data_IF_584439140629
#
_entry.id   IF_584439140629
#
_cell.length_a   1.000
_cell.length_b   1.000
_cell.length_c   1.000
_cell.angle_alpha   90.00
_cell.angle_beta   90.00
_cell.angle_gamma   90.00
#
_symmetry.space_group_name_H-M   'P 1'
#
loop_
_entity.id
_entity.type
_entity.pdbx_description
1 polymer ?
#
# COMPACT_ATOMS: atom_id res chain seq x y z
N UNK A 1 -31.01 -40.99 1.95
CA UNK A 1 -30.14 -40.84 2.18
C UNK A 1 -28.73 -40.27 1.88
N UNK A 2 -28.60 -39.19 1.14
CA UNK A 2 -27.53 -38.88 0.36
C UNK A 2 -26.71 -37.83 0.56
N UNK A 3 -26.04 -37.76 1.69
CA UNK A 3 -24.86 -36.57 2.09
C UNK A 3 -24.28 -35.47 1.00
N UNK A 4 -24.86 -34.27 1.07
CA UNK A 4 -24.69 -33.46 0.40
C UNK A 4 -22.66 -33.04 0.46
N UNK A 5 -22.08 -33.14 -1.04
CA UNK A 5 -20.98 -32.71 -1.25
C UNK A 5 -20.11 -31.62 -0.52
N UNK A 6 -18.90 -32.00 0.15
CA UNK A 6 -18.35 -30.73 1.07
C UNK A 6 -17.88 -30.07 -0.20
N UNK A 7 -18.30 -29.07 -0.52
CA UNK A 7 -17.34 -28.21 -2.41
C UNK A 7 -15.82 -28.04 -1.06
N UNK A 8 -14.85 -28.89 -1.82
CA UNK A 8 -13.36 -28.15 -1.23
C UNK A 8 -13.53 -27.19 -1.07
N UNK A 9 -12.52 -26.50 0.29
CA UNK A 9 -11.71 -25.33 0.04
C UNK A 9 -10.55 -25.36 -0.83
N UNK A 10 -10.81 -24.07 -1.52
CA UNK A 10 -9.49 -24.24 -1.98
C UNK A 10 -8.31 -24.00 -0.90
N UNK A 11 -7.14 -24.12 -0.58
CA UNK A 11 -6.06 -23.64 0.24
C UNK A 11 -5.95 -22.24 0.41
N UNK A 12 -5.53 -21.38 0.83
CA UNK A 12 -4.88 -20.25 1.47
C UNK A 12 -4.02 -19.93 0.37
N UNK A 13 -3.78 -18.99 -0.47
CA UNK A 13 -2.76 -18.12 -1.09
C UNK A 13 -1.33 -18.66 -0.60
N UNK A 14 -0.33 -18.42 -1.35
CA UNK A 14 0.99 -18.32 -0.33
C UNK A 14 0.92 -17.33 0.27
N UNK A 15 1.08 -16.95 1.43
CA UNK A 15 1.66 -15.93 2.61
C UNK A 15 -0.19 -15.13 2.82
N UNK A 16 -1.02 -15.64 2.30
CA UNK A 16 -2.52 -14.89 2.48
C UNK A 16 -3.46 -15.90 3.85
N UNK A 17 -3.33 -15.22 4.54
CA UNK A 17 -4.55 -15.91 6.39
C UNK A 17 -6.07 -15.87 5.66
N UNK A 18 -6.91 -16.88 5.96
CA UNK A 18 -8.13 -16.88 5.75
C UNK A 18 -8.47 -16.80 6.98
N UNK A 19 -10.14 -16.68 7.28
CA UNK A 19 -11.17 -16.30 8.41
C UNK A 19 -10.84 -16.90 9.35
N UNK A 20 -9.84 -18.50 9.38
CA UNK A 20 -10.28 -18.70 10.45
C UNK A 20 -8.85 -18.83 11.07
N UNK A 21 -7.68 -18.01 10.09
CA UNK A 21 -6.61 -17.45 10.90
C UNK A 21 -6.46 -16.29 11.30
N UNK A 22 -7.22 -15.73 11.56
CA UNK A 22 -7.67 -14.53 11.79
C UNK A 22 -8.18 -14.30 13.22
N UNK A 23 -8.17 -13.27 14.68
CA UNK A 23 -8.47 -13.12 15.53
C UNK A 23 -9.17 -11.96 15.27
N UNK A 24 -10.61 -11.11 15.78
CA UNK A 24 -11.54 -10.34 15.22
C UNK A 24 -11.11 -9.96 17.14
N UNK A 25 -10.53 -8.40 17.12
CA UNK A 25 -10.40 -7.51 18.26
C UNK A 25 -11.69 -6.81 17.87
N UNK A 26 -11.99 -6.44 19.26
CA UNK A 26 -12.81 -5.24 19.50
C UNK A 26 -12.14 -4.42 20.49
N UNK A 27 -12.25 -2.72 20.47
CA UNK A 27 -12.14 -2.10 21.70
C UNK A 27 -13.02 -1.64 22.32
N UNK A 28 -12.86 -2.97 23.24
CA UNK A 28 -14.13 -2.51 24.64
C UNK A 28 -14.31 -1.87 25.14
N UNK A 29 -13.73 -0.49 24.90
CA UNK A 29 -14.16 0.81 25.77
C UNK A 29 -15.16 1.38 24.72
N UNK A 30 -15.21 0.96 23.52
CA UNK A 30 -15.92 1.35 21.93
C UNK A 30 -17.11 0.63 21.64
N UNK A 31 -16.81 -1.11 21.67
CA UNK A 31 -17.85 -1.48 20.99
C UNK A 31 -18.05 -2.64 22.53
N UNK A 32 -18.78 -2.71 23.49
CA UNK A 32 -19.14 -3.64 24.44
C UNK A 32 -20.59 -4.33 24.08
N UNK A 33 -20.91 -3.75 23.13
CA UNK A 33 -22.59 -4.92 22.56
C UNK A 33 -22.75 -5.49 21.65
N UNK A 34 -22.89 -6.81 21.87
CA UNK A 34 -23.91 -8.04 21.36
C UNK A 34 -24.04 -7.42 19.79
N UNK A 35 -25.02 -6.71 19.34
CA UNK A 35 -25.52 -6.92 18.40
C UNK A 35 -24.18 -6.27 17.55
N UNK A 36 -23.33 -5.13 17.84
CA UNK A 36 -22.21 -4.80 17.02
C UNK A 36 -21.27 -6.08 16.65
N UNK A 37 -21.03 -7.21 17.84
CA UNK A 37 -20.21 -8.18 17.47
C UNK A 37 -20.78 -9.12 16.40
N UNK A 38 -22.04 -9.19 16.68
CA UNK A 38 -23.05 -10.03 15.53
C UNK A 38 -22.99 -9.36 13.86
N UNK A 39 -22.85 -8.30 13.83
CA UNK A 39 -22.86 -7.47 12.83
C UNK A 39 -21.42 -7.46 12.31
N UNK A 40 -20.45 -7.32 13.20
CA UNK A 40 -18.80 -7.69 12.56
C UNK A 40 -18.78 -8.76 12.11
N UNK A 41 -19.02 -9.97 12.98
CA UNK A 41 -18.56 -11.23 12.39
C UNK A 41 -20.02 -11.29 11.26
N UNK A 42 -20.99 -10.86 11.16
CA UNK A 42 -21.86 -11.76 10.39
C UNK A 42 -21.08 -10.88 9.14
N UNK A 43 -20.78 -9.77 8.74
CA UNK A 43 -20.24 -8.56 7.68
C UNK A 43 -18.78 -9.65 7.52
N UNK A 44 -17.91 -9.81 8.54
CA UNK A 44 -16.65 -10.83 8.09
C UNK A 44 -16.45 -12.04 7.53
N UNK A 45 -17.33 -13.14 8.62
CA UNK A 45 -17.86 -14.30 7.69
C UNK A 45 -19.05 -14.70 6.82
N UNK A 46 -19.75 -13.06 6.34
CA UNK A 46 -20.42 -13.38 5.35
C UNK A 46 -21.87 -13.76 5.93
N UNK A 47 -22.24 -14.04 6.99
CA UNK A 47 -23.57 -15.03 7.34
C UNK A 47 -24.87 -13.80 7.20
N UNK A 48 -24.56 -12.83 6.88
CA UNK A 48 -25.79 -11.51 6.78
C UNK A 48 -25.73 -11.36 5.51
N UNK A 49 -27.04 -12.25 5.20
CA UNK A 49 -27.73 -12.51 3.69
C UNK A 49 -28.37 -11.61 2.87
N UNK A 50 -28.77 -10.61 3.87
CA UNK A 50 -29.80 -9.38 3.34
C UNK A 50 -29.65 -8.09 4.29
N UNK A 51 -30.05 -7.40 3.57
CA UNK A 51 -29.84 -5.54 4.10
C UNK A 51 -31.05 -5.97 5.36
N UNK A 52 -31.89 -6.35 5.54
CA UNK A 52 -33.28 -6.21 6.61
C UNK A 52 -32.49 -6.47 8.11
N UNK A 53 -31.35 -7.87 7.60
CA UNK A 53 -30.75 -8.15 8.92
C UNK A 53 -30.06 -7.36 9.32
N UNK A 54 -28.89 -6.56 8.58
CA UNK A 54 -27.77 -5.20 8.85
C UNK A 54 -28.77 -4.39 9.71
N UNK A 55 -30.40 -3.98 9.07
CA UNK A 55 -31.17 -2.89 9.66
C UNK A 55 -31.53 -3.27 10.98
N UNK A 56 -31.56 -4.67 11.32
CA UNK A 56 -32.76 -5.03 12.40
C UNK A 56 -31.33 -4.75 13.72
N UNK A 57 -29.77 -5.08 13.15
CA UNK A 57 -28.56 -5.42 14.28
C UNK A 57 -28.85 -3.78 14.51
N UNK A 58 -28.83 -3.05 13.57
CA UNK A 58 -28.76 -1.55 14.43
C UNK A 58 -30.07 -1.04 14.57
N UNK A 59 -30.81 -1.49 14.68
CA UNK A 59 -32.42 -1.61 15.52
C UNK A 59 -32.01 -1.66 17.12
N UNK A 60 -31.10 -3.10 16.79
CA UNK A 60 -30.88 -3.74 18.18
C UNK A 60 -29.80 -2.61 18.52
N UNK A 61 -29.48 -1.61 18.42
CA UNK A 61 -28.35 -0.88 18.95
C UNK A 61 -26.61 -1.19 18.64
N UNK A 62 -26.56 -2.17 17.06
CA UNK A 62 -25.65 -2.04 16.46
C UNK A 62 -24.71 -0.83 16.02
N UNK A 63 -23.25 -0.83 15.98
CA UNK A 63 -22.84 0.76 15.41
C UNK A 63 -22.44 0.57 14.32
N UNK A 64 -22.68 0.76 13.20
CA UNK A 64 -21.97 0.77 11.90
C UNK A 64 -21.16 1.32 11.80
N UNK A 65 -20.27 2.58 12.49
CA UNK A 65 -19.38 2.83 12.46
C UNK A 65 -18.48 2.10 13.70
N UNK A 66 -18.44 0.54 13.13
CA UNK A 66 -17.75 0.04 14.76
C UNK A 66 -16.52 -0.03 13.48
N UNK A 67 -15.52 -0.17 14.44
CA UNK A 67 -13.93 -0.83 14.02
C UNK A 67 -13.35 -1.75 14.13
N UNK A 68 -13.86 -2.62 14.20
CA UNK A 68 -12.98 -4.07 13.92
C UNK A 68 -11.40 -4.19 13.92
N UNK A 69 -10.54 -4.68 14.71
CA UNK A 69 -9.47 -4.86 14.61
C UNK A 69 -9.18 -6.35 13.83
N UNK A 70 -8.62 -6.30 13.02
CA UNK A 70 -8.31 -8.23 12.52
C UNK A 70 -6.28 -8.04 12.70
N UNK A 71 -6.33 -9.49 13.42
CA UNK A 71 -4.82 -9.93 13.81
C UNK A 71 -4.60 -11.30 13.65
N UNK A 72 -3.24 -11.54 13.07
CA UNK A 72 -3.44 -13.53 13.03
C UNK A 72 -3.64 -13.91 14.33
N UNK A 73 -4.21 -14.80 14.31
CA UNK A 73 -4.32 -15.80 15.67
C UNK A 73 -3.10 -15.82 16.73
N UNK A 74 -2.12 -16.36 16.11
CA UNK A 74 -0.89 -16.15 17.37
C UNK A 74 -0.17 -15.14 17.22
N UNK A 75 -0.97 -14.01 17.09
CA UNK A 75 -0.16 -12.85 17.61
C UNK A 75 -0.41 -12.10 18.71
N UNK A 76 0.78 -11.91 19.69
CA UNK A 76 0.56 -11.84 20.71
C UNK A 76 0.81 -10.14 21.13
N UNK A 77 0.63 -9.41 19.28
CA UNK A 77 0.66 -7.83 19.69
C UNK A 77 -0.68 -7.06 19.72
N UNK A 78 -0.38 -5.71 20.57
CA UNK A 78 -1.35 -5.20 20.93
C UNK A 78 -2.36 -3.66 20.27
N UNK A 79 -1.75 -4.36 18.94
CA UNK A 79 -2.65 -2.94 17.97
C UNK A 79 -3.07 -3.43 16.88
N UNK A 80 -4.39 -3.74 16.81
CA UNK A 80 -4.75 -4.41 15.69
C UNK A 80 -4.81 -3.76 14.20
N UNK A 81 -5.24 -3.90 13.18
CA UNK A 81 -5.66 -3.02 12.25
C UNK A 81 -7.23 -3.12 12.34
N UNK A 82 -7.43 -1.51 12.37
CA UNK A 82 -8.79 -1.25 12.35
C UNK A 82 -9.57 -1.06 11.10
N UNK A 83 -10.43 -1.63 10.59
CA UNK A 83 -11.37 -1.27 9.71
C UNK A 83 -12.74 -1.03 10.16
N UNK A 84 -13.29 -0.11 8.93
CA UNK A 84 -14.68 0.20 8.93
C UNK A 84 -15.74 -0.57 8.97
N UNK A 85 -16.93 -1.09 9.32
CA UNK A 85 -17.61 -2.27 8.41
C UNK A 85 -17.73 -2.36 6.91
N UNK A 86 -17.67 -1.17 7.21
CA UNK A 86 -18.06 -1.13 4.89
C UNK A 86 -16.81 -1.55 4.69
N UNK A 87 -15.97 -0.89 4.79
CA UNK A 87 -14.49 -1.39 4.15
C UNK A 87 -14.31 -3.35 4.52
N UNK A 88 -14.60 -3.98 5.77
CA UNK A 88 -14.38 -5.11 5.46
C UNK A 88 -15.81 -5.84 4.77
N UNK A 89 -17.30 -5.09 4.27
CA UNK A 89 -17.90 -5.36 3.60
C UNK A 89 -17.98 -5.67 1.79
N UNK A 90 -16.57 -4.84 1.68
CA UNK A 90 -16.28 -5.38 0.24
C UNK A 90 -15.52 -6.04 -0.14
N UNK A 91 -15.99 -6.87 -1.32
CA UNK A 91 -15.13 -7.73 -1.28
C UNK A 91 -14.00 -7.71 -2.61
N UNK A 92 -12.99 -8.93 -1.69
CA UNK A 92 -11.39 -8.84 -2.63
C UNK A 92 -12.24 -9.32 -4.56
N UNK A 93 -11.53 -9.10 -5.22
CA UNK A 93 -12.28 -9.65 -6.51
C UNK A 93 -11.04 -9.83 -7.82
N UNK A 94 -9.29 -9.46 -7.21
CA UNK A 94 -8.36 -10.02 -7.56
C UNK A 94 -7.91 -11.52 -7.54
N UNK A 95 -9.13 -12.13 -7.34
CA UNK A 95 -8.97 -13.54 -7.14
C UNK A 95 -7.45 -13.96 -5.80
N UNK A 96 -7.58 -12.77 -4.89
CA UNK A 96 -5.95 -13.15 -3.60
C UNK A 96 -4.80 -12.81 -4.75
N UNK A 97 -4.53 -11.95 -5.83
CA UNK A 97 -3.77 -11.45 -6.41
C UNK A 97 -3.57 -10.37 -5.57
N UNK A 98 -3.76 -9.29 -5.04
CA UNK A 98 -3.50 -7.99 -4.79
C UNK A 98 -4.46 -7.87 -3.61
N UNK A 99 -3.58 -7.62 -2.18
CA UNK A 99 -4.01 -7.17 -0.95
C UNK A 99 -5.27 -6.38 -0.57
N UNK A 100 -6.63 -6.29 -0.14
CA UNK A 100 -7.22 -4.55 0.15
C UNK A 100 -7.23 -5.03 1.58
N UNK A 101 -7.16 -5.87 2.41
CA UNK A 101 -6.93 -5.84 3.67
C UNK A 101 -5.97 -6.81 4.03
N UNK A 102 -5.64 -6.58 5.28
CA UNK A 102 -4.61 -7.33 6.04
C UNK A 102 -5.12 -7.45 8.13
N UNK A 103 -4.06 -8.54 7.97
CA UNK A 103 -3.66 -8.61 9.57
C UNK A 103 -2.65 -8.60 10.00
N UNK A 104 -2.51 -7.72 11.26
CA UNK A 104 -1.50 -7.26 11.98
C UNK A 104 -0.60 -8.78 12.65
N UNK A 105 0.61 -8.89 12.60
CA UNK A 105 1.34 -10.44 13.45
C UNK A 105 2.01 -9.24 14.31
N UNK A 106 2.65 -10.29 15.65
CA UNK A 106 3.05 -9.84 16.77
C UNK A 106 4.33 -8.56 16.11
N UNK A 107 5.43 -8.62 14.65
CA UNK A 107 6.29 -7.85 14.86
C UNK A 107 5.22 -6.34 14.19
N UNK A 108 5.96 -5.25 14.10
CA UNK A 108 5.18 -4.18 14.08
C UNK A 108 5.30 -3.94 12.57
N UNK A 109 6.00 -4.66 12.11
CA UNK A 109 6.71 -4.60 10.27
C UNK A 109 6.11 -5.24 9.50
N UNK A 110 5.04 -6.36 10.22
CA UNK A 110 4.79 -7.89 9.91
C UNK A 110 3.12 -7.92 9.76
N UNK A 111 2.81 -7.75 8.50
CA UNK A 111 1.09 -7.70 8.07
C UNK A 111 0.93 -9.08 7.12
N UNK A 112 -0.24 -9.58 7.16
CA UNK A 112 -0.67 -10.81 6.24
C UNK A 112 -1.74 -10.46 5.77
N UNK A 113 -1.53 -10.28 4.44
CA UNK A 113 -2.77 -10.34 3.94
C UNK A 113 -4.08 -11.11 4.48
N UNK A 114 -5.26 -10.84 3.85
CA UNK A 114 -6.76 -11.57 4.67
C UNK A 114 -7.41 -11.92 3.29
N UNK A 115 -7.96 -13.13 3.19
CA UNK A 115 -8.57 -13.54 2.47
C UNK A 115 -9.86 -13.98 3.14
N UNK A 116 -10.89 -12.77 2.63
CA UNK A 116 -12.32 -12.69 3.19
C UNK A 116 -13.18 -14.14 2.44
N UNK A 117 -14.28 -14.43 2.84
CA UNK A 117 -14.44 -15.26 1.79
C UNK A 117 -15.72 -13.99 0.97
N UNK A 118 -15.98 -14.08 -0.12
CA UNK A 118 -17.18 -13.47 -1.01
C UNK A 118 -18.79 -13.73 -0.52
N UNK A 119 -19.57 -12.09 -0.78
CA UNK A 119 -20.61 -12.29 -0.82
C UNK A 119 -21.81 -13.28 -2.07
N UNK A 120 -22.55 -13.81 -1.66
CA UNK A 120 -22.85 -14.75 -2.68
C UNK A 120 -23.55 -14.05 -3.78
N UNK A 121 -23.51 -12.94 -4.42
CA UNK A 121 -23.71 -11.74 -5.35
C UNK A 121 -22.90 -10.76 -5.26
N UNK A 122 -23.25 -9.56 -6.03
CA UNK A 122 -22.70 -8.64 -6.36
C UNK A 122 -24.44 -7.61 -5.64
N UNK A 123 -25.39 -8.50 -5.66
CA UNK A 123 -26.74 -7.28 -5.17
C UNK A 123 -26.41 -7.13 -3.73
N UNK A 124 -25.99 -8.98 -3.17
CA UNK A 124 -26.02 -8.59 -1.89
C UNK A 124 -25.00 -8.15 -1.19
N UNK A 125 -23.33 -7.70 -1.87
CA UNK A 125 -22.20 -6.64 -1.18
C UNK A 125 -23.40 -5.46 -1.42
N UNK A 126 -23.99 -5.02 -2.46
CA UNK A 126 -24.14 -3.50 -2.58
C UNK A 126 -25.36 -3.42 -1.47
N UNK A 127 -26.11 -4.23 -1.17
CA UNK A 127 -27.75 -4.29 -0.37
C UNK A 127 -26.80 -3.94 1.23
N UNK A 128 -26.52 -4.74 1.27
CA UNK A 128 -25.66 -4.68 2.81
C UNK A 128 -24.64 -3.42 2.75
N UNK A 129 -23.98 -2.70 1.82
CA UNK A 129 -23.25 -1.47 1.93
C UNK A 129 -24.09 -0.55 1.95
N UNK A 130 -24.94 -0.61 1.21
CA UNK A 130 -26.13 0.36 1.26
C UNK A 130 -26.96 0.61 2.61
N UNK A 131 -27.04 -0.72 3.41
CA UNK A 131 -27.66 -0.90 4.26
C UNK A 131 -26.69 0.24 5.53
N UNK A 132 -25.59 0.02 5.25
CA UNK A 132 -24.55 0.20 6.59
C UNK A 132 -24.36 1.88 6.33
N UNK A 133 -24.26 2.05 5.13
CA UNK A 133 -24.61 3.52 4.58
C UNK A 133 -25.64 4.24 5.11
N UNK A 134 -26.83 3.73 4.94
CA UNK A 134 -27.90 4.15 5.24
C UNK A 134 -28.00 3.93 6.84
N UNK A 135 -27.81 3.30 7.46
CA UNK A 135 -27.65 3.28 8.70
C UNK A 135 -26.10 4.41 9.67
N UNK A 136 -25.47 5.35 8.68
CA UNK A 136 -24.69 6.17 9.15
C UNK A 136 -23.07 5.74 9.26
N UNK A 137 -23.00 4.52 8.55
CA UNK A 137 -21.55 4.09 7.79
C UNK A 137 -20.58 5.49 7.42
N UNK A 138 -19.44 5.58 7.97
CA UNK A 138 -18.65 6.55 7.52
C UNK A 138 -17.75 6.02 6.56
N UNK A 139 -17.97 6.91 5.37
CA UNK A 139 -17.49 6.36 3.98
C UNK A 139 -15.53 7.00 3.80
N UNK A 140 -15.22 7.60 5.06
CA UNK A 140 -13.88 8.43 4.44
C UNK A 140 -13.11 8.38 6.40
N UNK A 141 -13.52 8.61 6.96
CA UNK A 141 -12.88 8.61 8.45
C UNK A 141 -12.23 6.80 9.09
N UNK A 142 -10.79 7.01 8.75
CA UNK A 142 -10.11 5.92 9.81
C UNK A 142 -8.77 6.33 9.98
N UNK A 143 -8.72 5.28 10.99
CA UNK A 143 -7.00 5.83 11.35
C UNK A 143 -5.60 5.22 10.69
N UNK A 144 -5.70 4.33 9.45
CA UNK A 144 -4.89 4.19 8.32
C UNK A 144 -5.74 4.26 7.16
N UNK A 145 -4.76 4.84 6.08
CA UNK A 145 -5.38 5.77 4.78
C UNK A 145 -5.80 4.19 4.06
N UNK A 146 -5.21 2.84 4.31
CA UNK A 146 -5.54 1.62 3.67
C UNK A 146 -6.89 0.84 3.59
N UNK A 147 -7.54 1.75 4.73
CA UNK A 147 -8.57 1.09 5.55
C UNK A 147 -9.62 1.65 5.17
N UNK A 148 -9.67 2.30 4.22
CA UNK A 148 -10.80 3.39 3.87
C UNK A 148 -11.57 2.62 2.76
N UNK A 149 -13.03 2.80 2.94
CA UNK A 149 -13.32 2.18 2.11
C UNK A 149 -13.17 2.36 0.50
N UNK A 150 -13.11 3.33 -0.17
CA UNK A 150 -12.57 3.66 -1.02
C UNK A 150 -11.13 2.99 -1.42
N UNK A 151 -10.36 3.30 -0.91
CA UNK A 151 -9.07 2.52 -0.74
C UNK A 151 -9.22 0.66 -0.72
N UNK A 152 -10.11 0.01 0.13
CA UNK A 152 -10.27 -1.03 -0.16
C UNK A 152 -10.65 -1.06 -1.70
N UNK A 153 -11.92 -0.87 -1.91
CA UNK A 153 -12.39 -1.06 -3.45
C UNK A 153 -11.70 -0.86 -4.49
N UNK A 154 -10.47 -0.17 -5.08
CA UNK A 154 -9.58 0.07 -5.28
C UNK A 154 -8.52 -1.08 -5.50
N UNK A 155 -7.97 -1.29 -3.87
CA UNK A 155 -6.85 -2.05 -3.60
C UNK A 155 -7.93 -3.47 -4.57
N UNK A 156 -9.11 -3.85 -4.03
CA UNK A 156 -9.63 -5.16 -4.24
C UNK A 156 -10.13 -5.85 -5.48
N UNK A 157 -10.01 -4.14 -6.80
CA UNK A 157 -10.68 -4.10 -8.17
C UNK A 157 -12.06 -4.38 -8.14
N UNK A 158 -12.86 -3.77 -6.83
CA UNK A 158 -14.41 -3.94 -6.89
C UNK A 158 -14.96 -2.53 -7.28
N UNK A 159 -14.82 -2.65 -8.77
CA UNK A 159 -15.16 -1.43 -9.60
C UNK A 159 -17.32 -1.15 -9.24
N UNK A 160 -17.75 -2.46 -8.59
CA UNK A 160 -18.93 -2.10 -8.39
C UNK A 160 -19.03 -1.27 -7.09
N UNK A 161 -18.26 -1.95 -6.18
CA UNK A 161 -18.09 -0.71 -4.75
C UNK A 161 -17.56 0.67 -4.89
N UNK A 162 -16.79 0.53 -5.61
CA UNK A 162 -16.17 1.88 -5.85
C UNK A 162 -16.92 2.97 -6.57
N UNK A 163 -17.93 2.51 -7.63
CA UNK A 163 -18.84 3.32 -8.40
C UNK A 163 -19.92 3.67 -7.61
N UNK A 164 -20.34 2.47 -6.25
CA UNK A 164 -21.04 2.94 -5.17
C UNK A 164 -21.09 4.11 -4.09
N UNK A 165 -19.65 4.03 -3.60
CA UNK A 165 -19.08 4.74 -3.44
C UNK A 165 -18.93 6.38 -3.44
N UNK A 166 -18.67 6.71 -5.04
CA UNK A 166 -18.64 7.51 -5.58
C UNK A 166 -20.51 8.18 -5.47
N UNK A 167 -21.39 7.14 -6.41
CA UNK A 167 -22.71 7.51 -6.18
C UNK A 167 -23.26 8.38 -4.70
N UNK A 168 -22.82 7.69 -4.09
CA UNK A 168 -23.23 8.14 -2.38
C UNK A 168 -22.25 9.42 -1.58
N UNK A 169 -21.29 9.71 -2.69
CA UNK A 169 -20.70 11.08 -2.46
C UNK A 169 -19.39 10.88 -1.60
N UNK A 170 -19.21 10.00 -1.56
CA UNK A 170 -17.59 9.80 -0.76
C UNK A 170 -17.10 10.96 -0.61
N UNK A 171 -16.38 11.40 0.61
CA UNK A 171 -15.52 12.35 0.65
C UNK A 171 -14.02 12.08 0.18
N UNK A 172 -13.88 12.57 -1.14
CA UNK A 172 -12.20 12.70 -1.50
C UNK A 172 -10.92 13.00 -1.52
N UNK A 173 -11.28 14.18 -0.98
CA UNK A 173 -9.98 14.92 -0.67
C UNK A 173 -9.43 14.77 0.99
N UNK A 174 -8.43 14.94 0.97
CA UNK A 174 -7.41 14.52 2.14
C UNK A 174 -7.57 12.87 2.57
N UNK A 175 -7.71 12.13 1.57
CA UNK A 175 -8.35 10.63 1.74
C UNK A 175 -6.99 10.06 0.90
N UNK A 176 -5.62 10.97 -0.36
CA UNK A 176 -4.86 10.79 -0.71
C UNK A 176 -5.84 8.86 -1.44
N UNK A 177 -7.11 8.96 -1.99
CA UNK A 177 -7.58 8.02 -2.60
C UNK A 177 -6.33 7.43 -4.17
N UNK A 178 -6.01 8.05 -4.60
CA UNK A 178 -4.95 7.50 -5.70
C UNK A 178 -3.68 7.26 -5.21
N UNK A 179 -3.14 7.07 -4.19
CA UNK A 179 -2.10 6.28 -4.15
C UNK A 179 -2.19 4.87 -4.59
N UNK A 180 -1.26 4.26 -5.10
CA UNK A 180 -0.77 2.56 -5.30
C UNK A 180 -1.23 1.93 -4.49
N UNK A 181 -2.19 0.40 -4.65
CA UNK A 181 -1.99 -0.60 -3.57
C UNK A 181 -0.92 -0.61 -3.22
N UNK A 182 -0.86 -1.55 -1.64
CA UNK A 182 0.28 -2.11 -1.13
C UNK A 182 0.60 -3.58 -1.74
N UNK A 183 1.77 -4.16 -1.57
CA UNK A 183 2.10 -5.34 -2.16
C UNK A 183 2.36 -6.13 -0.75
N UNK A 184 2.37 -7.35 -0.75
CA UNK A 184 2.24 -8.54 0.41
C UNK A 184 3.86 -9.27 -0.82
N UNK A 185 4.41 -8.62 -1.69
CA UNK A 185 5.68 -9.56 -2.37
C UNK A 185 5.28 -10.70 -2.74
N UNK A 186 3.89 -10.97 -2.82
CA UNK A 186 4.35 -12.62 -4.04
C UNK A 186 2.93 -12.00 -4.69
N UNK A 187 2.48 -11.03 -4.53
CA UNK A 187 1.13 -10.24 -5.41
C UNK A 187 2.08 -10.47 -7.36
N UNK A 188 1.05 -10.65 -7.76
CA UNK A 188 1.90 -11.12 -9.55
C UNK A 188 0.32 -9.86 -10.03
N UNK A 189 0.28 -7.99 -9.73
CA UNK A 189 -1.02 -7.90 -10.51
C UNK A 189 -1.27 -8.36 -12.15
N UNK A 190 -2.31 -9.06 -12.96
CA UNK A 190 -2.79 -8.95 -14.33
C UNK A 190 -2.85 -7.66 -14.77
N UNK A 191 -2.39 -7.78 -16.13
CA UNK A 191 -2.83 -6.79 -16.58
C UNK A 191 -4.05 -6.24 -17.05
N UNK A 192 -5.12 -6.83 -16.96
CA UNK A 192 -6.73 -6.43 -16.01
C UNK A 192 -6.61 -5.81 -15.20
N UNK A 193 -6.00 -6.08 -13.80
CA UNK A 193 -5.89 -5.21 -13.09
C UNK A 193 -5.27 -4.02 -12.81
N UNK A 194 -4.18 -3.99 -13.87
CA UNK A 194 -3.41 -2.57 -14.11
C UNK A 194 -4.28 -1.46 -15.16
N UNK A 195 -4.91 -2.11 -15.82
CA UNK A 195 -6.04 -1.60 -16.51
C UNK A 195 -7.23 -1.10 -15.78
N UNK A 196 -7.84 -1.84 -15.06
CA UNK A 196 -9.06 -1.94 -14.09
C UNK A 196 -8.48 -0.34 -12.74
N UNK A 197 -6.68 -0.26 -12.24
CA UNK A 197 -6.25 0.65 -11.35
C UNK A 197 -6.42 1.89 -12.26
N UNK A 198 -5.79 1.85 -13.48
CA UNK A 198 -6.01 3.40 -14.44
C UNK A 198 -7.38 3.33 -14.66
N UNK A 199 -8.52 2.76 -15.07
CA UNK A 199 -10.06 3.33 -14.85
C UNK A 199 -10.01 3.98 -13.61
N UNK A 200 -10.18 3.18 -12.21
CA UNK A 200 -9.96 4.03 -11.08
C UNK A 200 -9.80 5.43 -11.18
N UNK A 201 -8.64 5.54 -11.41
CA UNK A 201 -7.46 7.06 -10.98
C UNK A 201 -8.08 7.48 -12.36
N UNK A 202 -8.60 7.04 -13.38
CA UNK A 202 -9.08 8.30 -14.18
C UNK A 202 -10.23 8.94 -14.29
N UNK A 203 -11.07 7.67 -13.36
CA UNK A 203 -12.60 8.35 -12.96
C UNK A 203 -12.18 9.43 -11.54
N UNK A 204 -11.30 9.39 -10.93
CA UNK A 204 -11.26 10.27 -9.87
C UNK A 204 -10.64 11.86 -10.33
N UNK A 205 -10.16 11.99 -11.08
CA UNK A 205 -9.41 12.58 -11.50
C UNK A 205 -10.05 13.43 -12.28
N UNK A 206 -11.36 12.76 -13.46
CA UNK A 206 -12.57 13.29 -14.52
C UNK A 206 -13.55 13.88 -12.85
N UNK A 207 -13.23 13.45 -11.79
CA UNK A 207 -14.39 13.31 -10.79
C UNK A 207 -14.10 15.60 -9.96
N UNK A 208 -12.50 15.06 -9.68
CA UNK A 208 -11.81 16.28 -9.29
C UNK A 208 -10.34 15.78 -9.22
N UNK A 209 -9.70 16.83 -10.23
CA UNK A 209 -8.48 16.76 -10.57
C UNK A 209 -7.25 17.45 -9.55
N UNK A 210 -7.72 18.02 -8.28
CA UNK A 210 -6.67 18.28 -7.78
C UNK A 210 -6.36 17.37 -6.95
N UNK A 211 -7.05 15.93 -6.78
CA UNK A 211 -6.74 14.81 -6.26
C UNK A 211 -5.13 14.30 -6.99
N UNK A 212 -5.13 14.43 -7.89
CA UNK A 212 -3.30 14.22 -8.13
C UNK A 212 -2.37 14.83 -7.88
N UNK A 213 -3.03 15.92 -6.79
CA UNK A 213 -1.81 17.16 -6.60
C UNK A 213 -1.85 16.86 -4.76
N UNK A 214 -2.56 15.67 -4.22
CA UNK A 214 -2.47 15.58 -2.84
C UNK A 214 -1.23 15.01 -2.37
N UNK A 215 -1.43 15.86 -0.96
CA UNK A 215 0.37 15.30 -0.37
C UNK A 215 -0.53 15.05 1.16
N UNK A 216 0.77 13.99 1.82
CA UNK A 216 0.31 13.97 3.13
C UNK A 216 0.68 14.90 4.09
N UNK A 217 0.31 14.56 5.90
CA UNK A 217 1.35 15.78 6.88
C UNK A 217 2.32 15.70 6.63
N UNK A 218 3.55 14.85 5.95
CA UNK A 218 4.89 15.01 5.93
C UNK A 218 5.06 15.62 4.90
N UNK A 219 3.90 16.11 3.34
CA UNK A 219 4.16 16.59 2.40
C UNK A 219 4.83 16.32 1.04
N UNK A 220 4.66 14.52 1.83
CA UNK A 220 4.58 13.50 0.69
C UNK A 220 3.58 13.36 -0.07
N UNK A 221 3.53 13.57 -1.57
CA UNK A 221 2.61 13.69 -2.71
C UNK A 221 2.09 12.27 -3.27
N UNK A 222 1.40 12.16 -4.03
CA UNK A 222 1.57 10.72 -4.69
C UNK A 222 2.50 10.21 -5.42
N UNK A 223 3.35 11.49 -5.89
CA UNK A 223 4.63 10.43 -6.76
C UNK A 223 6.23 10.11 -5.85
N UNK A 224 6.03 10.74 -4.76
CA UNK A 224 6.64 10.14 -3.48
C UNK A 224 6.24 8.73 -2.81
N UNK A 225 4.68 8.82 -2.94
CA UNK A 225 4.26 7.67 -2.74
C UNK A 225 4.81 6.04 -3.64
N UNK A 226 3.91 7.14 -4.81
CA UNK A 226 4.21 6.17 -6.17
C UNK A 226 5.80 5.32 -5.65
N UNK A 227 6.95 5.95 -5.66
CA UNK A 227 8.72 5.67 -5.41
C UNK A 227 8.34 4.63 -4.61
N UNK A 228 7.36 4.04 -3.36
CA UNK A 228 7.26 3.04 -2.28
C UNK A 228 6.26 1.96 -3.13
N UNK A 229 5.79 2.33 -3.94
CA UNK A 229 5.58 1.21 -4.98
C UNK A 229 5.55 -0.19 -4.54
N UNK A 230 4.47 -1.31 -5.39
CA UNK A 230 4.65 -2.53 -5.04
C UNK A 230 5.82 -2.95 -6.25
N UNK A 231 6.62 -3.60 -6.47
CA UNK A 231 8.27 -4.07 -7.46
C UNK A 231 7.04 -4.66 -8.68
N UNK A 232 5.77 -5.62 -8.36
CA UNK A 232 5.17 -6.23 -9.23
C UNK A 232 4.59 -5.57 -10.04
N UNK A 233 4.42 -4.15 -10.08
CA UNK A 233 3.60 -3.81 -11.20
C UNK A 233 4.17 -3.02 -12.28
N UNK A 234 3.56 -3.43 -13.39
CA UNK A 234 4.08 -2.81 -14.85
C UNK A 234 5.48 -1.78 -15.34
N UNK A 235 5.79 -1.34 -15.45
CA UNK A 235 6.76 -0.36 -16.19
C UNK A 235 5.40 0.20 -17.14
N UNK A 236 4.80 -0.22 -17.80
CA UNK A 236 4.29 0.98 -18.78
C UNK A 236 3.17 1.26 -18.02
N UNK A 237 2.38 0.71 -17.16
CA UNK A 237 1.56 0.91 -16.01
C UNK A 237 2.15 2.07 -15.02
N UNK A 238 3.27 1.92 -14.62
CA UNK A 238 3.95 2.76 -13.57
C UNK A 238 4.24 4.42 -14.42
N UNK A 239 4.74 4.15 -16.14
CA UNK A 239 4.86 5.24 -16.43
C UNK A 239 3.63 6.10 -16.84
N UNK A 240 2.27 5.24 -17.72
CA UNK A 240 0.71 5.49 -17.50
C UNK A 240 0.17 6.57 -16.29
N UNK A 241 0.39 5.81 -14.99
CA UNK A 241 -0.31 6.27 -13.64
C UNK A 241 0.73 7.77 -13.53
N UNK A 242 1.87 8.04 -13.61
CA UNK A 242 2.90 8.96 -13.56
C UNK A 242 2.65 10.33 -14.83
N UNK A 243 2.18 9.51 -15.54
CA UNK A 243 2.07 10.07 -16.80
C UNK A 243 1.10 11.35 -16.02
N UNK A 244 -0.19 10.61 -15.41
CA UNK A 244 -1.74 10.83 -15.55
C UNK A 244 -1.75 11.64 -14.38
N UNK A 245 -0.45 11.58 -13.45
CA UNK A 245 -0.71 12.48 -12.26
C UNK A 245 0.45 13.79 -13.10
N UNK A 246 1.51 14.05 -13.77
CA UNK A 246 2.08 15.14 -14.19
C UNK A 246 0.95 15.42 -15.14
N UNK A 247 0.24 15.09 -15.53
CA UNK A 247 -0.83 15.59 -16.50
C UNK A 247 -1.93 16.33 -16.13
N UNK A 248 -2.18 16.57 -14.72
CA UNK A 248 -2.98 16.96 -13.78
C UNK A 248 -2.11 17.80 -12.46
N UNK A 249 -0.93 18.05 -12.38
CA UNK A 249 -0.64 19.46 -11.39
C UNK A 249 0.33 18.84 -10.55
N UNK A 250 0.59 17.32 -10.43
CA UNK A 250 1.36 16.71 -9.80
C UNK A 250 2.77 17.30 -10.03
N UNK A 251 3.26 17.45 -9.06
CA UNK A 251 4.83 18.14 -8.99
C UNK A 251 6.15 16.77 -8.80
N UNK A 252 6.27 16.44 -10.08
CA UNK A 252 7.49 15.18 -9.62
C UNK A 252 9.05 15.89 -8.62
N UNK A 253 9.13 17.24 -8.40
CA UNK A 253 10.37 17.50 -7.84
C UNK A 253 10.44 18.26 -6.72
N UNK A 254 8.82 18.06 -5.81
CA UNK A 254 8.33 18.65 -4.55
C UNK A 254 9.51 17.46 -3.43
N UNK A 255 10.17 18.71 -2.50
CA UNK A 255 10.40 18.32 -1.36
C UNK A 255 9.60 17.65 -0.18
N UNK A 256 9.65 17.10 0.31
CA UNK A 256 8.65 16.21 1.75
C UNK A 256 8.94 17.30 2.64
N UNK A 257 8.68 17.30 3.87
CA UNK A 257 9.14 18.22 5.31
C UNK A 257 10.47 17.82 5.28
N UNK A 258 11.21 16.99 4.88
CA UNK A 258 12.61 16.39 5.02
C UNK A 258 13.74 16.84 3.33
N UNK A 259 13.00 17.82 2.65
CA UNK A 259 13.35 17.80 1.78
C UNK A 259 13.72 17.08 0.47
N UNK A 260 13.16 15.80 1.19
CA UNK A 260 13.49 14.26 0.13
C UNK A 260 12.42 14.81 -1.26
N UNK A 261 13.14 14.19 -2.05
CA UNK A 261 12.53 14.50 -3.41
C UNK A 261 11.94 13.21 -4.14
N UNK A 262 10.86 12.79 -4.83
CA UNK A 262 10.39 11.35 -5.32
C UNK A 262 11.29 10.50 -5.57
N UNK A 263 12.47 11.54 -6.40
CA UNK A 263 13.77 10.41 -6.85
C UNK A 263 14.69 9.73 -5.44
N UNK A 264 14.63 10.81 -4.69
CA UNK A 264 15.12 9.91 -3.47
C UNK A 264 14.89 9.22 -2.81
N UNK A 265 13.73 8.85 -2.53
CA UNK A 265 12.41 8.18 -2.45
C UNK A 265 12.82 6.71 -3.33
N UNK A 266 12.65 6.91 -4.67
CA UNK A 266 12.63 6.08 -5.73
C UNK A 266 14.07 5.45 -5.72
N UNK A 267 15.14 6.13 -5.38
CA UNK A 267 16.24 5.65 -5.53
C UNK A 267 16.57 4.50 -3.94
N UNK A 268 15.87 5.06 -3.07
CA UNK A 268 16.39 4.55 -1.49
C UNK A 268 15.63 3.15 -1.40
N UNK A 269 13.89 3.24 -2.63
CA UNK A 269 13.77 1.81 -2.22
C UNK A 269 13.65 0.93 -3.69
N UNK A 270 14.89 1.04 -4.34
CA UNK A 270 15.66 0.81 -5.68
C UNK A 270 14.13 0.64 -6.24
N UNK A 271 12.82 1.59 -6.27
CA UNK A 271 12.46 1.52 -7.22
C UNK A 271 12.90 2.02 -8.91
N UNK A 272 13.51 1.01 -9.27
CA UNK A 272 14.13 1.45 -10.80
C UNK A 272 13.22 1.63 -11.69
N UNK A 273 11.77 1.55 -12.25
CA UNK A 273 11.02 2.21 -13.25
C UNK A 273 10.61 3.65 -12.56
N UNK A 274 10.50 3.65 -11.39
CA UNK A 274 9.99 5.28 -10.98
C UNK A 274 11.59 6.28 -11.07
N UNK A 275 12.23 5.66 -11.18
CA UNK A 275 14.14 6.12 -11.15
C UNK A 275 14.12 6.71 -12.52
N UNK A 276 13.94 5.45 -13.27
CA UNK A 276 14.16 6.07 -14.90
C UNK A 276 12.97 6.95 -15.27
N UNK A 277 11.75 6.61 -14.91
CA UNK A 277 10.61 7.44 -15.30
C UNK A 277 10.94 9.12 -15.06
N UNK A 278 11.65 9.15 -13.92
CA UNK A 278 11.49 10.23 -12.99
C UNK A 278 12.96 11.20 -13.83
N UNK A 279 13.70 10.57 -13.64
CA UNK A 279 15.18 10.97 -14.90
C UNK A 279 14.87 11.07 -16.09
N UNK A 280 13.99 10.74 -16.75
CA UNK A 280 13.57 11.72 -17.79
C UNK A 280 13.01 12.26 -17.74
N UNK A 281 12.31 12.81 -16.72
CA UNK A 281 10.87 13.68 -17.20
C UNK A 281 11.14 15.09 -16.05
N UNK A 282 12.60 14.92 -15.43
CA UNK A 282 12.82 16.31 -14.25
C UNK A 282 14.41 17.12 -15.26
N UNK A 283 14.69 18.07 -15.41
CA UNK A 283 15.80 18.73 -15.34
C UNK A 283 16.78 18.26 -14.74
N UNK A 284 18.05 18.22 -15.34
CA UNK A 284 19.40 17.80 -14.46
C UNK A 284 19.53 18.24 -13.62
N UNK A 285 19.04 19.96 -13.09
CA UNK A 285 19.16 20.12 -12.19
C UNK A 285 18.47 20.06 -10.74
N UNK A 286 17.60 18.97 -10.90
CA UNK A 286 17.08 17.97 -9.93
C UNK A 286 18.16 16.92 -9.54
N UNK A 287 19.14 15.75 -10.80
CA UNK A 287 19.46 15.22 -9.97
C UNK A 287 20.15 14.90 -8.83
N UNK A 288 20.79 16.00 -8.59
CA UNK A 288 21.76 16.45 -7.50
C UNK A 288 20.81 16.89 -5.95
N UNK A 289 19.93 16.96 -6.33
CA UNK A 289 18.83 17.79 -4.95
C UNK A 289 19.54 16.97 -3.86
N UNK A 290 20.02 18.10 -2.38
CA UNK A 290 20.04 17.12 -1.18
C UNK A 290 18.49 17.53 -0.56
N UNK A 291 18.65 16.34 0.20
CA UNK A 291 17.69 16.11 0.89
C UNK A 291 18.13 16.96 2.52
N UNK A 292 17.23 16.73 3.23
CA UNK A 292 18.05 17.45 4.80
C UNK A 292 16.71 16.63 6.01
N UNK A 293 17.65 15.27 5.38
CA UNK A 293 16.72 14.44 6.79
C UNK A 293 17.41 14.50 8.02
N UNK A 294 16.36 15.08 9.09
CA UNK A 294 16.44 15.36 10.18
C UNK A 294 16.90 13.61 11.16
N UNK A 295 15.75 13.10 11.06
CA UNK A 295 15.73 11.51 11.11
C UNK A 295 16.41 10.41 11.36
N UNK A 296 17.48 10.81 10.15
CA UNK A 296 18.68 9.93 10.23
C UNK A 296 19.86 10.45 10.38
N UNK A 297 19.64 11.85 11.43
CA UNK A 297 20.71 12.34 12.37
C UNK A 297 20.76 11.08 13.07
N UNK A 298 20.27 10.31 13.68
CA UNK A 298 20.71 8.98 14.80
C UNK A 298 21.65 8.17 14.16
N UNK A 299 21.36 8.02 12.75
CA UNK A 299 22.57 6.99 11.93
C UNK A 299 23.81 8.00 11.19
N UNK A 300 23.94 8.81 11.96
CA UNK A 300 25.34 9.99 10.85
C UNK A 300 25.12 10.15 9.74
N UNK A 301 23.89 10.37 8.69
CA UNK A 301 23.59 10.74 7.34
C UNK A 301 23.04 12.63 7.67
N UNK A 302 23.50 13.59 7.43
CA UNK A 302 23.14 14.75 7.43
C UNK A 302 22.98 15.24 5.73
N UNK A 303 22.66 14.79 4.89
CA UNK A 303 22.27 15.45 3.70
C UNK A 303 22.78 14.73 2.33
N UNK A 304 21.96 13.69 1.73
CA UNK A 304 22.06 12.69 0.78
C UNK A 304 21.77 13.65 -0.34
N UNK A 305 22.48 12.88 -1.57
CA UNK A 305 21.51 12.75 -3.23
C UNK A 305 21.07 11.69 -3.34
N UNK A 306 20.42 11.81 -4.50
CA UNK A 306 19.31 10.48 -4.60
C UNK A 306 20.37 9.03 -5.08
N UNK A 307 21.58 9.19 -5.63
CA UNK A 307 22.86 8.47 -6.14
C UNK A 307 23.38 7.93 -4.24
N UNK A 308 23.60 8.39 -4.04
CA UNK A 308 24.20 8.65 -2.24
C UNK A 308 23.26 7.54 -1.53
N UNK A 309 21.62 7.77 -1.80
CA UNK A 309 20.80 7.23 -1.10
C UNK A 309 20.69 5.70 -1.28
N UNK A 310 20.63 5.68 -3.05
CA UNK A 310 20.57 4.29 -3.23
C UNK A 310 22.06 3.74 -2.95
N UNK A 311 23.10 4.40 -2.73
CA UNK A 311 24.22 3.19 -2.89
C UNK A 311 24.35 3.18 -1.54
N UNK A 312 23.56 3.82 -0.06
CA UNK A 312 23.99 3.33 0.96
C UNK A 312 23.14 2.78 1.18
N UNK A 313 22.15 2.54 1.22
CA UNK A 313 21.09 1.48 0.90
C UNK A 313 21.49 -0.40 0.34
N UNK A 314 22.46 0.15 -0.60
CA UNK A 314 22.51 -1.26 -1.46
C UNK A 314 24.05 -1.56 -0.45
N UNK A 315 24.39 -0.87 0.45
CA UNK A 315 25.87 -0.97 1.63
C UNK A 315 24.98 -1.52 2.82
N UNK A 316 23.59 -1.20 3.00
CA UNK A 316 22.76 -1.79 3.72
C UNK A 316 22.44 -3.27 3.65
N UNK A 317 21.91 -3.41 2.59
CA UNK A 317 21.64 -4.35 2.01
C UNK A 317 22.42 -5.68 2.25
N UNK A 318 23.27 -5.30 1.62
CA UNK A 318 24.65 -6.09 1.76
C UNK A 318 25.25 -6.31 2.62
N UNK A 319 25.23 -6.02 4.04
CA UNK A 319 25.80 -6.16 5.09
C UNK A 319 24.63 -7.06 6.30
N UNK A 320 23.56 -6.92 5.79
CA UNK A 320 22.16 -7.55 6.43
C UNK A 320 22.79 -9.16 5.78
N UNK A 321 22.86 -9.23 4.34
CA UNK A 321 23.29 -10.48 3.62
C UNK A 321 24.25 -11.06 4.20
N UNK A 322 25.42 -10.32 4.46
CA UNK A 322 26.86 -10.54 5.17
C UNK A 322 26.83 -11.15 6.42
N UNK A 323 25.64 -10.83 6.92
CA UNK A 323 25.61 -10.90 8.61
C UNK A 323 24.79 -11.89 9.07
N UNK A 324 23.93 -12.52 7.64
CA UNK A 324 22.67 -13.27 8.20
C UNK A 324 21.39 -12.69 9.00
N UNK A 325 21.36 -11.61 8.29
CA UNK A 325 20.04 -10.79 9.59
C UNK A 325 18.61 -10.92 8.42
N UNK A 326 17.91 -11.58 9.39
CA UNK A 326 16.09 -12.16 8.65
C UNK A 326 16.20 -13.36 8.33
N UNK A 327 15.14 -14.05 8.04
CA UNK A 327 15.04 -15.39 7.97
C UNK A 327 15.39 -15.56 6.20
N UNK A 328 15.38 -16.76 5.79
CA UNK A 328 15.65 -16.75 4.80
C UNK A 328 14.86 -16.26 3.70
N UNK A 329 13.83 -16.51 3.50
CA UNK A 329 13.02 -15.30 2.73
C UNK A 329 13.30 -14.33 2.58
N UNK A 330 13.33 -13.50 3.25
CA UNK A 330 14.21 -12.11 3.64
C UNK A 330 15.67 -12.15 2.88
N UNK A 331 16.40 -12.91 3.09
CA UNK A 331 17.72 -13.23 2.35
C UNK A 331 17.36 -13.26 1.16
N UNK A 332 16.49 -13.92 0.33
CA UNK A 332 16.29 -14.22 -0.64
C UNK A 332 15.90 -13.41 -1.73
N UNK A 333 14.45 -12.31 -1.27
CA UNK A 333 14.32 -11.34 -1.39
C UNK A 333 15.34 -10.14 -1.59
N UNK A 334 15.96 -10.17 -0.63
CA UNK A 334 17.13 -9.27 -0.88
C UNK A 334 18.78 -9.44 -2.13
N UNK A 335 18.45 -10.94 -2.08
CA UNK A 335 19.78 -11.23 -3.43
C UNK A 335 18.79 -11.36 -4.50
N UNK A 336 17.38 -11.36 -4.95
CA UNK A 336 16.83 -11.90 -6.05
C UNK A 336 16.34 -9.99 -6.58
N UNK A 337 15.81 -9.60 -5.85
CA UNK A 337 15.27 -7.98 -6.29
C UNK A 337 15.86 -7.24 -5.25
N UNK A 338 15.54 -6.84 -4.13
CA UNK A 338 16.45 -5.74 -3.78
C UNK A 338 17.72 -5.25 -4.28
N UNK A 339 18.63 -6.21 -4.08
CA UNK A 339 20.56 -5.90 -4.84
C UNK A 339 20.26 -5.06 -6.20
N UNK A 340 19.64 -6.37 -6.91
CA UNK A 340 19.54 -5.84 -8.28
C UNK A 340 18.79 -4.25 -9.04
N UNK A 341 17.46 -4.42 -7.87
CA UNK A 341 16.81 -2.76 -8.61
C UNK A 341 17.76 -1.61 -7.82
N UNK A 342 18.35 -1.71 -6.98
CA UNK A 342 19.37 -0.97 -6.45
C UNK A 342 20.05 -0.34 -7.45
N UNK A 343 21.36 -1.72 -7.64
CA UNK A 343 22.39 -1.20 -8.81
C UNK A 343 21.93 -1.14 -10.36
N UNK A 344 20.78 -1.39 -10.42
CA UNK A 344 19.48 -1.05 -11.55
C UNK A 344 19.55 0.84 -11.07
N UNK A 345 19.19 1.13 -10.16
CA UNK A 345 18.47 2.57 -10.27
C UNK A 345 20.39 3.45 -9.90
N UNK A 346 21.02 3.20 -9.37
CA UNK A 346 22.16 3.75 -9.37
C UNK A 346 22.83 3.87 -10.83
N UNK A 347 22.61 2.61 -11.85
CA UNK A 347 23.19 2.68 -13.20
C UNK A 347 22.28 3.87 -14.10
N UNK A 348 20.96 4.06 -13.67
CA UNK A 348 20.14 4.74 -14.37
C UNK A 348 20.57 6.29 -13.89
N UNK A 349 20.84 6.77 -12.46
CA UNK A 349 21.00 8.15 -11.96
C UNK A 349 22.74 8.27 -12.90
N UNK A 350 23.14 7.72 -12.86
CA UNK A 350 24.54 7.99 -13.66
C UNK A 350 24.61 8.12 -14.86
N UNK A 351 23.46 7.54 -15.81
CA UNK A 351 23.28 7.56 -16.81
C UNK A 351 22.57 8.78 -17.19
N UNK A 352 21.92 9.40 -16.38
CA UNK A 352 21.27 10.69 -16.88
C UNK A 352 22.09 11.54 -16.00
N UNK A 353 23.29 11.51 -15.47
CA UNK A 353 24.14 12.57 -14.91
C UNK A 353 23.95 12.66 -13.56
N UNK A 354 23.73 11.89 -12.91
CA UNK A 354 24.07 12.58 -11.36
C UNK A 354 25.73 12.24 -11.16
N UNK A 355 25.87 12.95 -10.19
CA UNK A 355 27.48 13.97 -10.12
C UNK A 355 27.83 12.67 -9.09
N UNK A 356 28.99 11.74 -9.26
CA UNK A 356 29.94 11.05 -8.86
C UNK A 356 30.63 11.81 -7.36
N UNK A 357 30.93 13.60 -7.78
CA UNK A 357 32.03 14.17 -7.69
C UNK A 357 30.99 14.51 -6.01
N UNK A 358 29.72 14.48 -6.08
CA UNK A 358 29.43 14.87 -4.91
C UNK A 358 29.18 13.76 -3.91
N UNK A 359 29.03 12.89 -3.86
CA UNK A 359 29.78 11.49 -2.94
C UNK A 359 30.59 11.86 -1.81
N UNK A 360 30.27 11.68 -0.49
CA UNK A 360 31.14 11.99 0.37
C UNK A 360 32.57 11.14 0.59
N UNK A 361 33.80 11.38 1.43
CA UNK A 361 34.76 10.27 1.50
C UNK A 361 35.03 10.16 2.74
N UNK A 362 34.51 11.23 3.78
CA UNK A 362 35.17 11.51 5.33
C UNK A 362 35.54 10.62 5.86
N UNK A 363 34.40 9.13 5.98
CA UNK A 363 34.91 7.94 7.08
C UNK A 363 34.78 6.98 5.98
N UNK A 364 35.06 6.10 6.78
CA UNK A 364 35.40 4.06 5.75
C UNK A 364 33.68 4.23 5.21
N UNK A 365 32.55 4.46 5.76
CA UNK A 365 31.80 4.31 5.11
C UNK A 365 31.58 4.69 3.90
N UNK A 366 31.44 6.02 3.74
CA UNK A 366 31.30 7.03 2.51
C UNK A 366 32.41 6.38 1.60
N UNK A 367 33.54 6.25 1.61
CA UNK A 367 34.64 5.35 0.75
C UNK A 367 33.80 4.11 0.24
N UNK A 368 33.42 3.30 1.02
CA UNK A 368 32.65 2.11 0.75
C UNK A 368 31.18 2.51 -0.38
N UNK A 369 30.42 3.10 0.25
CA UNK A 369 29.53 3.99 -0.69
C UNK A 369 29.85 4.03 -2.02
N UNK A 370 31.48 5.46 -1.91
CA UNK A 370 32.01 5.59 -3.06
C UNK A 370 31.97 4.20 -4.16
N UNK A 371 32.38 3.49 -3.35
CA UNK A 371 33.56 2.33 -3.99
C UNK A 371 32.31 1.48 -4.76
N UNK A 372 31.14 1.30 -4.13
CA UNK A 372 29.92 0.72 -4.81
C UNK A 372 29.64 1.25 -6.06
N UNK A 373 29.33 2.91 -5.91
CA UNK A 373 28.82 3.31 -7.00
C UNK A 373 30.29 3.37 -8.39
N UNK A 374 31.50 3.03 -8.80
CA UNK A 374 32.21 3.12 -8.79
C UNK A 374 32.21 1.80 -10.07
N UNK A 375 31.94 0.75 -9.07
CA UNK A 375 31.68 -0.51 -9.32
C UNK A 375 30.70 -0.88 -10.55
N UNK A 376 29.55 0.26 -10.26
CA UNK A 376 28.62 -0.09 -11.69
C UNK A 376 28.44 1.17 -12.40
N UNK A 377 29.37 1.68 -12.62
CA UNK A 377 29.78 3.17 -13.15
C UNK A 377 30.84 2.21 -14.41
N UNK A 378 31.43 0.79 -14.21
CA UNK A 378 32.41 0.18 -15.15
C UNK A 378 31.83 -0.72 -15.87
N UNK A 379 30.44 -1.13 -15.32
CA UNK A 379 30.07 -2.01 -15.74
C UNK A 379 28.47 -2.05 -16.32
#
# INVERSE_FOLDING_TARGET
MSEPSSSAQAGEPRGWVGPGGIRIRFDLQRINDEATKELAQGIIYRTIRQAQQVTELIRRGAKANAMPGLEVLRSTGNHPWLYPLLSLAIDNLTDDSMPSIWARDSHIDWHHPVALPRWPSREVEAQIMNALIDAGADMSEVILKETRPIRVAISGGNRAAFDLLLDRGVQLRGVMAMVLPRDNQHARPSAEYEQLLLYFYRRLVERDRSLATEADEIECNLVHEASLAPPSLSKDFIDTYLDLLRANGANLTAGNHEGSTPLHMAAHSGFHHGVDYLCCNIGTEFMDAVGSNDDIRNYGMTTDTPLERAAAELDICLKALHRGDGDEHHREVLRTETIPNLKTSIRILLKAGADISRLRTHNERDRRIRQLVLSESCG
#
